data_IF_560128289450
#
_entry.id   IF_560128289450
#
_cell.length_a   1.000
_cell.length_b   1.000
_cell.length_c   1.000
_cell.angle_alpha   90.00
_cell.angle_beta   90.00
_cell.angle_gamma   90.00
#
_symmetry.space_group_name_H-M   'P 1'
#
loop_
_entity.id
_entity.type
_entity.pdbx_description
1 polymer ?
#
# COMPACT_ATOMS: atom_id res chain seq x y z
N UNK A 1 -0.65 -16.58 8.64
CA UNK A 1 -0.75 -14.97 8.91
C UNK A 1 0.38 -14.60 9.96
N UNK A 2 0.76 -13.38 9.79
CA UNK A 2 2.06 -12.93 10.68
C UNK A 2 1.34 -11.72 11.69
N UNK A 3 0.74 -11.90 12.65
CA UNK A 3 0.54 -11.02 13.99
C UNK A 3 1.84 -9.67 14.54
N UNK A 4 1.86 -8.74 13.90
CA UNK A 4 2.80 -8.11 14.60
C UNK A 4 1.81 -7.02 15.84
N UNK A 5 3.09 -7.35 16.92
CA UNK A 5 2.18 -6.09 18.21
C UNK A 5 3.11 -5.04 17.84
N UNK A 6 2.00 -3.72 18.58
CA UNK A 6 2.58 -2.63 18.25
C UNK A 6 3.91 -2.46 18.86
N UNK A 7 4.28 -3.25 19.80
CA UNK A 7 5.24 -2.58 20.82
C UNK A 7 6.66 -3.28 19.89
N UNK A 8 6.29 -4.63 19.27
CA UNK A 8 7.25 -5.02 18.56
C UNK A 8 7.84 -4.13 17.38
N UNK A 9 6.85 -3.60 16.89
CA UNK A 9 7.10 -2.44 15.87
C UNK A 9 7.86 -1.72 16.54
N UNK A 10 7.28 -0.77 17.15
CA UNK A 10 8.20 0.43 18.02
C UNK A 10 9.24 0.31 18.18
N UNK A 11 9.55 -1.14 18.68
CA UNK A 11 11.42 -1.62 18.72
C UNK A 11 11.90 -1.25 17.61
N UNK A 12 11.51 -1.98 16.67
CA UNK A 12 11.92 -1.96 15.13
C UNK A 12 12.29 -0.66 14.65
N UNK A 13 11.53 0.13 14.37
CA UNK A 13 11.01 1.50 14.11
C UNK A 13 12.18 2.38 14.92
N UNK A 14 12.52 2.08 15.97
CA UNK A 14 13.03 3.17 17.30
C UNK A 14 11.99 4.17 17.46
N UNK A 15 10.88 4.28 17.35
CA UNK A 15 9.64 5.14 18.10
C UNK A 15 8.92 4.65 19.26
N UNK A 16 8.10 5.34 20.00
CA UNK A 16 7.24 5.27 20.54
C UNK A 16 5.88 4.75 20.52
N UNK A 17 5.37 3.91 20.97
CA UNK A 17 3.98 3.28 20.37
C UNK A 17 3.14 4.46 20.10
N UNK A 18 2.85 5.07 20.32
CA UNK A 18 1.74 6.20 20.16
C UNK A 18 1.73 6.49 18.65
N UNK A 19 2.82 6.55 17.81
CA UNK A 19 2.70 6.72 16.37
C UNK A 19 2.85 5.72 15.56
N UNK A 20 3.32 4.24 16.31
CA UNK A 20 3.11 3.29 16.00
C UNK A 20 0.95 2.63 15.94
N UNK A 21 0.80 3.01 16.73
CA UNK A 21 -0.74 2.89 17.42
C UNK A 21 -1.53 3.76 16.19
N UNK A 22 -1.29 5.06 15.94
CA UNK A 22 -1.89 5.78 15.19
C UNK A 22 -1.74 5.34 13.97
N UNK A 23 -0.85 4.73 13.02
CA UNK A 23 -0.43 4.31 11.89
C UNK A 23 -1.17 3.11 11.81
N UNK A 24 -1.37 2.15 12.40
CA UNK A 24 -1.61 0.84 12.77
C UNK A 24 -3.56 1.32 12.63
N UNK A 25 -3.95 2.04 13.54
CA UNK A 25 -5.41 2.57 13.26
C UNK A 25 -5.71 3.14 12.12
N UNK A 26 -4.94 3.59 11.47
CA UNK A 26 -5.14 4.68 9.90
C UNK A 26 -5.57 3.60 9.39
N UNK A 27 -4.55 2.14 8.81
CA UNK A 27 -4.56 1.16 8.06
C UNK A 27 -5.86 0.03 8.14
N UNK A 28 -5.97 0.45 9.19
CA UNK A 28 -7.52 -0.50 9.85
C UNK A 28 -8.85 0.94 9.11
N UNK A 29 -8.79 2.05 9.25
CA UNK A 29 -9.83 2.71 8.94
C UNK A 29 -9.90 2.46 7.21
N UNK A 30 -8.33 2.18 6.55
CA UNK A 30 -8.52 2.10 5.13
C UNK A 30 -8.63 0.92 4.86
N UNK A 31 -8.73 -0.41 5.84
CA UNK A 31 -9.03 -1.51 5.72
C UNK A 31 -7.94 -2.48 4.80
N UNK A 32 -6.45 -2.13 5.06
CA UNK A 32 -5.21 -2.42 5.15
C UNK A 32 -4.80 -3.77 5.85
N UNK A 33 -5.58 -3.71 7.37
CA UNK A 33 -5.37 -4.00 8.13
C UNK A 33 -6.59 -4.43 9.22
N UNK A 34 -6.60 -5.88 9.28
CA UNK A 34 -7.90 -6.14 10.64
C UNK A 34 -7.40 -6.05 11.62
N UNK A 35 -7.89 -5.50 12.65
CA UNK A 35 -7.87 -5.34 14.03
C UNK A 35 -7.99 -6.99 14.79
N UNK A 36 -7.04 -7.72 15.14
CA UNK A 36 -7.08 -9.21 15.00
C UNK A 36 -7.48 -9.54 16.59
N UNK A 37 -6.53 -8.56 17.76
CA UNK A 37 -6.42 -8.71 19.47
C UNK A 37 -6.17 -7.25 19.59
N UNK A 38 -6.55 -7.13 21.33
CA UNK A 38 -6.12 -5.54 21.45
C UNK A 38 -4.34 -5.61 21.41
N UNK A 39 -3.83 -4.22 20.66
CA UNK A 39 -2.91 -4.06 20.63
C UNK A 39 -1.78 -4.70 19.24
N UNK A 40 -2.75 -5.50 18.39
CA UNK A 40 -2.07 -6.18 17.65
C UNK A 40 -3.15 -6.11 16.00
N UNK A 41 -2.57 -6.10 15.09
CA UNK A 41 -3.60 -6.13 13.72
C UNK A 41 -3.33 -7.18 12.89
N UNK A 42 -3.52 -7.58 11.99
CA UNK A 42 -3.05 -8.32 10.52
C UNK A 42 -3.42 -7.96 9.47
N UNK A 43 -2.70 -8.50 7.97
CA UNK A 43 -2.70 -8.07 7.04
C UNK A 43 -4.23 -8.19 6.32
N UNK A 44 -5.08 -7.40 6.15
CA UNK A 44 -6.31 -8.14 5.30
C UNK A 44 -6.41 -8.91 4.04
N UNK A 45 -6.85 -10.11 4.43
CA UNK A 45 -6.92 -10.90 2.94
C UNK A 45 -8.32 -10.93 1.87
N UNK A 46 -7.47 -10.64 0.87
CA UNK A 46 -7.99 -10.53 -0.52
C UNK A 46 -8.20 -11.93 -1.20
N UNK A 47 -9.42 -11.92 -1.98
CA UNK A 47 -9.99 -13.50 -2.39
C UNK A 47 -9.72 -12.78 -3.84
N UNK A 48 -10.38 -13.54 -4.43
CA UNK A 48 -10.10 -13.94 -6.40
C UNK A 48 -11.33 -13.11 -6.70
N UNK A 49 -12.30 -12.70 -5.77
CA UNK A 49 -13.26 -11.68 -6.26
C UNK A 49 -12.97 -10.37 -6.03
N UNK A 50 -12.22 -10.08 -4.70
CA UNK A 50 -11.76 -8.51 -4.07
C UNK A 50 -10.44 -8.41 -5.21
N UNK A 51 -9.78 -9.16 -5.52
CA UNK A 51 -8.97 -8.98 -7.02
C UNK A 51 -9.59 -8.65 -8.13
N UNK A 52 -10.43 -9.48 -8.76
CA UNK A 52 -11.20 -9.02 -10.10
C UNK A 52 -11.78 -7.64 -9.70
N UNK A 53 -12.52 -7.43 -8.66
CA UNK A 53 -13.42 -6.03 -8.40
C UNK A 53 -11.85 -4.80 -8.45
N UNK A 54 -10.83 -4.94 -7.80
CA UNK A 54 -9.70 -3.67 -7.66
C UNK A 54 -9.38 -3.80 -9.04
N UNK A 55 -8.97 -5.02 -9.81
CA UNK A 55 -8.12 -4.94 -11.15
C UNK A 55 -9.10 -4.38 -12.30
N UNK A 56 -10.53 -4.67 -12.07
CA UNK A 56 -11.63 -4.34 -13.59
C UNK A 56 -11.19 -2.14 -12.91
N UNK A 57 -11.14 -1.48 -11.63
CA UNK A 57 -11.57 -0.63 -10.83
C UNK A 57 -9.75 0.20 -11.80
N UNK A 58 -8.97 -0.35 -12.10
CA UNK A 58 -7.43 0.03 -12.34
C UNK A 58 -7.28 0.19 -13.49
N UNK A 59 -8.03 -0.78 -14.36
CA UNK A 59 -7.59 -1.36 -15.79
C UNK A 59 -8.37 0.35 -16.35
N UNK A 60 -10.03 0.25 -15.81
CA UNK A 60 -10.44 1.82 -16.39
C UNK A 60 -9.82 2.69 -15.95
N UNK A 61 -9.03 3.30 -14.91
CA UNK A 61 -8.74 4.27 -14.37
C UNK A 61 -7.24 4.57 -15.06
N UNK A 62 -6.23 3.40 -14.68
CA UNK A 62 -4.75 3.57 -14.82
C UNK A 62 -5.17 3.56 -16.28
N UNK A 63 -5.64 3.00 -17.30
CA UNK A 63 -5.44 2.65 -18.26
C UNK A 63 -5.55 4.08 -18.79
N UNK A 64 -6.57 4.77 -18.60
CA UNK A 64 -7.30 6.42 -18.77
C UNK A 64 -5.91 7.52 -19.05
N UNK A 65 -5.38 7.16 -17.27
CA UNK A 65 -4.34 8.16 -16.96
C UNK A 65 -3.29 7.78 -17.77
N UNK A 66 -2.70 6.63 -17.75
CA UNK A 66 -1.45 6.65 -18.46
C UNK A 66 -1.70 7.19 -19.98
N UNK A 67 -2.38 6.53 -21.07
CA UNK A 67 -2.57 7.47 -22.38
C UNK A 67 -2.64 8.59 -22.12
N UNK A 68 -2.98 9.30 -21.34
CA UNK A 68 -2.78 10.93 -21.14
C UNK A 68 -1.70 11.43 -21.12
N UNK A 69 -1.12 10.63 -19.86
CA UNK A 69 0.86 10.42 -19.61
C UNK A 69 1.50 10.47 -20.62
N UNK A 70 1.06 9.32 -21.27
CA UNK A 70 2.30 9.12 -22.51
C UNK A 70 2.46 10.06 -23.23
N UNK A 71 1.08 10.94 -23.87
CA UNK A 71 0.97 12.20 -24.75
C UNK A 71 1.88 13.61 -24.50
N UNK A 72 1.91 13.67 -22.61
CA UNK A 72 2.53 15.03 -21.76
C UNK A 72 3.76 14.29 -21.59
N UNK A 73 4.61 13.55 -21.75
CA UNK A 73 5.62 12.35 -21.40
C UNK A 73 6.81 13.52 -21.88
N UNK A 74 7.64 13.71 -21.05
CA UNK A 74 9.29 14.44 -21.10
C UNK A 74 9.97 13.36 -21.75
N UNK A 75 11.02 14.00 -21.90
CA UNK A 75 12.34 13.19 -22.16
C UNK A 75 12.92 12.47 -20.17
N UNK A 76 12.76 13.75 -19.76
CA UNK A 76 13.16 13.70 -18.02
C UNK A 76 12.19 12.79 -17.16
N UNK A 77 10.89 12.72 -17.85
CA UNK A 77 10.04 11.55 -17.01
C UNK A 77 10.76 9.93 -17.31
N UNK A 78 10.61 9.92 -18.77
CA UNK A 78 11.29 8.65 -19.61
C UNK A 78 12.38 8.33 -19.00
N UNK A 79 13.47 9.08 -18.82
CA UNK A 79 14.81 9.18 -17.70
C UNK A 79 14.60 8.57 -16.61
N UNK A 80 13.68 8.73 -15.88
CA UNK A 80 12.91 9.05 -14.42
C UNK A 80 12.53 7.57 -14.76
N UNK A 81 11.44 7.07 -15.45
CA UNK A 81 10.81 6.01 -15.51
C UNK A 81 11.90 4.58 -15.50
N UNK A 82 12.87 4.88 -16.69
CA UNK A 82 13.72 3.93 -16.81
C UNK A 82 14.69 3.67 -15.50
N UNK A 83 14.73 4.92 -14.93
CA UNK A 83 15.85 4.65 -13.42
C UNK A 83 14.59 3.95 -12.49
N UNK A 84 13.54 3.44 -12.34
CA UNK A 84 12.90 3.39 -11.65
C UNK A 84 12.74 2.14 -12.00
N UNK A 85 12.19 1.49 -13.04
CA UNK A 85 12.17 0.22 -13.56
C UNK A 85 13.51 -0.46 -13.41
N UNK A 86 14.79 -0.47 -13.44
CA UNK A 86 15.72 -1.20 -13.09
C UNK A 86 16.05 -1.11 -11.70
N UNK A 87 15.00 -0.81 -10.74
CA UNK A 87 14.83 -0.88 -9.24
C UNK A 87 14.21 -2.35 -8.68
N UNK A 88 13.81 -3.04 -10.00
CA UNK A 88 12.14 -4.02 -9.11
C UNK A 88 12.74 -4.69 -10.22
#
# INVERSE_FOLDING_TARGET
>A
MQQRQEEHIAAEFGVSRTPVRSAIQKLVTEELLEQAATRSAVVSQWGDEDLEEIFELRIFAEGRATAWAALLISDEDLDRMGRLNAQI
#
